data_IF_345688819495
#
_entry.id   IF_345688819495
#
_cell.length_a   1.000
_cell.length_b   1.000
_cell.length_c   1.000
_cell.angle_alpha   90.00
_cell.angle_beta   90.00
_cell.angle_gamma   90.00
#
_symmetry.space_group_name_H-M   'P 1'
#
loop_
_entity.id
_entity.type
_entity.pdbx_description
1 polymer ?
#
# COMPACT_ATOMS: atom_id res chain seq x y z
N UNK A 1 -5.27 3.08 38.01
CA UNK A 1 -6.04 3.46 36.79
C UNK A 1 -4.97 3.01 35.89
N UNK A 2 -5.05 1.45 35.49
CA UNK A 2 -3.61 0.77 35.49
C UNK A 2 -4.05 0.72 33.78
N UNK A 3 -2.92 1.69 33.03
CA UNK A 3 -2.70 1.57 31.96
C UNK A 3 -2.78 -0.22 31.48
N UNK A 4 -3.87 -0.06 30.41
CA UNK A 4 -3.80 -1.20 29.75
C UNK A 4 -2.65 -1.68 28.19
N UNK A 5 -1.42 -1.48 28.47
CA UNK A 5 -0.26 -2.05 28.03
C UNK A 5 -0.73 -3.87 27.78
N UNK A 6 -1.38 -3.83 26.23
CA UNK A 6 -1.22 -4.90 25.26
C UNK A 6 -2.57 -5.32 24.51
N UNK A 7 -2.44 -4.64 23.08
CA UNK A 7 -1.55 -5.31 22.47
C UNK A 7 -1.38 -4.41 21.18
N UNK A 8 -0.31 -3.72 21.11
CA UNK A 8 0.43 -3.17 19.64
C UNK A 8 1.02 -4.11 18.94
N UNK A 9 -0.01 -4.86 18.55
CA UNK A 9 0.72 -5.43 16.96
C UNK A 9 0.40 -4.46 16.37
N UNK A 10 1.78 -4.21 15.61
CA UNK A 10 2.05 -2.81 15.02
C UNK A 10 1.30 -2.86 13.49
N UNK A 11 0.30 -2.12 13.93
CA UNK A 11 -0.98 -1.85 13.18
C UNK A 11 -0.08 -0.77 12.40
N UNK A 12 0.27 -1.01 11.13
CA UNK A 12 1.05 0.01 10.24
C UNK A 12 -0.23 1.21 9.89
N UNK A 13 -0.54 2.66 10.22
CA UNK A 13 -1.10 3.22 10.00
C UNK A 13 -0.94 4.05 8.73
N UNK A 14 -1.52 4.23 7.95
CA UNK A 14 -1.59 5.00 6.59
C UNK A 14 -0.89 6.21 6.88
N UNK A 15 -0.07 6.85 6.18
CA UNK A 15 0.66 8.31 6.39
C UNK A 15 -0.05 9.16 6.01
N UNK A 16 -1.24 9.32 5.17
CA UNK A 16 -1.83 10.19 4.53
C UNK A 16 -3.63 10.36 5.78
N UNK A 17 -3.87 9.09 5.96
CA UNK A 17 -5.36 9.23 6.01
C UNK A 17 -5.17 9.07 7.92
N UNK A 18 -3.92 8.52 8.53
CA UNK A 18 -3.96 7.97 9.67
C UNK A 18 -4.74 7.09 10.41
N UNK A 19 -5.64 5.94 9.11
CA UNK A 19 -5.65 5.22 9.04
C UNK A 19 -4.92 3.49 9.16
N UNK A 20 -5.48 2.91 10.34
CA UNK A 20 -5.22 1.41 10.01
C UNK A 20 -4.83 0.83 8.95
N UNK A 21 -3.69 0.13 8.28
CA UNK A 21 -4.06 -0.65 6.78
C UNK A 21 -4.37 -2.56 7.11
N UNK A 22 -5.40 -2.63 6.35
CA UNK A 22 -5.58 -4.08 6.23
C UNK A 22 -4.51 -4.98 6.12
N UNK A 23 -4.40 -6.17 6.31
CA UNK A 23 -3.61 -6.60 6.30
C UNK A 23 -3.18 -7.10 4.52
N UNK A 24 -4.01 -6.73 3.54
CA UNK A 24 -4.30 -6.80 2.02
C UNK A 24 -3.18 -5.36 2.03
N UNK A 25 -3.34 -4.28 2.71
CA UNK A 25 -2.99 -3.05 2.55
C UNK A 25 -0.96 -3.17 3.00
N UNK A 26 -0.89 -3.92 4.21
CA UNK A 26 0.05 -4.31 4.52
C UNK A 26 1.38 -4.85 3.63
N UNK A 27 1.01 -5.23 2.36
CA UNK A 27 1.74 -5.61 0.96
C UNK A 27 1.53 -4.99 -0.30
N UNK A 28 1.09 -3.99 0.02
CA UNK A 28 0.58 -3.07 -0.72
C UNK A 28 1.73 -1.53 -1.56
N UNK A 29 2.44 -1.93 -1.77
CA UNK A 29 3.43 -0.64 -2.28
C UNK A 29 3.15 -0.37 -3.58
N UNK A 30 2.39 0.85 -3.65
CA UNK A 30 1.66 1.76 -5.11
C UNK A 30 3.08 2.35 -6.20
N UNK A 31 3.91 2.33 -5.12
CA UNK A 31 5.84 3.08 -5.69
C UNK A 31 6.54 2.02 -5.00
N UNK A 32 7.48 1.83 -6.13
CA UNK A 32 8.52 1.31 -5.78
C UNK A 32 10.12 2.06 -4.73
N UNK A 33 9.71 2.97 -4.39
CA UNK A 33 10.46 3.54 -3.15
C UNK A 33 10.30 3.36 -1.88
N UNK A 34 9.09 2.51 -2.05
CA UNK A 34 8.45 1.72 -0.05
C UNK A 34 7.77 2.39 0.53
N UNK A 35 7.25 3.61 0.05
CA UNK A 35 6.23 4.70 0.44
C UNK A 35 5.16 3.86 0.21
N UNK A 36 4.02 3.20 1.84
CA UNK A 36 3.03 2.60 1.57
C UNK A 36 1.71 3.48 2.05
N UNK A 37 1.09 3.32 1.61
CA UNK A 37 -0.24 4.08 1.47
C UNK A 37 -1.28 3.15 1.63
N UNK A 38 -2.52 3.47 1.85
CA UNK A 38 -3.96 2.95 1.96
C UNK A 38 -4.47 2.92 0.50
N UNK A 39 -5.13 2.04 0.38
CA UNK A 39 -5.69 1.79 -1.12
C UNK A 39 -6.92 2.99 -1.83
N UNK A 40 -7.48 3.26 -0.39
CA UNK A 40 -8.22 4.62 -0.95
C UNK A 40 -7.07 6.01 -0.96
N UNK A 41 -6.13 6.29 -0.25
CA UNK A 41 -5.42 7.35 -0.58
C UNK A 41 -4.88 7.15 -1.59
N UNK A 42 -4.23 5.55 -2.58
CA UNK A 42 -4.00 5.76 -3.94
C UNK A 42 -4.54 5.98 -4.73
N UNK A 43 -6.45 5.43 -4.44
CA UNK A 43 -7.38 6.09 -5.51
C UNK A 43 -7.69 6.93 -5.65
N UNK A 44 -7.46 8.26 -4.47
CA UNK A 44 -7.54 9.71 -4.51
C UNK A 44 -6.50 9.84 -5.33
N UNK A 45 -5.28 9.87 -4.71
CA UNK A 45 -4.12 10.53 -5.37
C UNK A 45 -4.28 10.31 -7.05
N UNK A 46 -4.58 8.92 -7.54
CA UNK A 46 -4.41 8.80 -9.09
C UNK A 46 -5.46 9.56 -9.70
N UNK A 47 -7.11 9.80 -9.05
CA UNK A 47 -8.37 10.24 -9.66
C UNK A 47 -8.23 11.64 -9.34
N UNK A 48 -8.08 12.25 -8.55
CA UNK A 48 -8.30 13.61 -7.56
C UNK A 48 -6.94 14.37 -7.59
N UNK A 49 -5.61 13.80 -8.13
CA UNK A 49 -4.54 14.62 -7.84
C UNK A 49 -3.59 13.86 -9.47
N UNK A 50 -2.49 14.13 -8.73
CA UNK A 50 -0.93 14.15 -9.91
C UNK A 50 -0.96 12.80 -10.26
N UNK A 51 -1.30 12.09 -9.49
CA UNK A 51 -1.43 10.22 -9.75
C UNK A 51 0.59 10.15 -9.49
N UNK A 52 1.30 10.98 -8.53
CA UNK A 52 2.34 10.13 -7.58
C UNK A 52 2.44 10.46 -6.98
N UNK A 53 3.64 9.38 -6.58
CA UNK A 53 3.99 9.62 -4.71
C UNK A 53 4.44 10.61 -4.03
N UNK A 54 4.16 10.83 -3.32
CA UNK A 54 3.98 11.74 -1.90
C UNK A 54 5.77 11.99 -1.83
N UNK A 55 6.58 11.00 -1.37
CA UNK A 55 7.74 10.52 -1.14
C UNK A 55 8.71 11.38 -2.00
N UNK A 56 8.50 10.68 -3.39
CA UNK A 56 9.76 10.50 -4.14
C UNK A 56 9.42 11.17 -5.43
N UNK A 57 7.42 11.48 -5.41
CA UNK A 57 7.01 12.70 -7.03
C UNK A 57 7.18 11.91 -8.15
N UNK A 58 7.47 10.47 -8.09
CA UNK A 58 7.30 9.00 -9.09
C UNK A 58 5.80 9.06 -9.36
N UNK A 59 5.68 8.78 -10.45
CA UNK A 59 4.22 8.37 -11.39
C UNK A 59 4.01 7.19 -10.63
N UNK A 60 3.04 6.75 -10.19
CA UNK A 60 2.45 5.32 -10.00
C UNK A 60 2.88 4.87 -11.12
N UNK A 61 3.21 3.19 -11.19
CA UNK A 61 2.99 2.66 -12.45
C UNK A 61 1.56 2.07 -12.61
N UNK A 62 0.74 2.60 -14.03
CA UNK A 62 -0.48 2.28 -14.05
C UNK A 62 -0.58 1.16 -14.91
N UNK A 63 0.28 0.09 -14.60
CA UNK A 63 -0.08 -1.30 -14.81
C UNK A 63 -0.25 -2.07 -13.42
N UNK A 64 -1.78 -2.54 -13.43
CA UNK A 64 -1.86 -3.29 -12.79
C UNK A 64 -1.32 -4.87 -12.83
N UNK A 65 -0.21 -4.86 -11.93
CA UNK A 65 0.33 -6.71 -12.10
C UNK A 65 1.45 -6.51 -13.82
N UNK A 66 2.71 -6.37 -13.36
CA UNK A 66 3.89 -7.72 -13.79
C UNK A 66 2.87 -9.08 -13.54
N UNK A 67 1.88 -9.09 -13.45
CA UNK A 67 1.72 -10.58 -13.41
C UNK A 67 2.26 -11.30 -14.66
N UNK A 68 3.27 -11.96 -14.24
CA UNK A 68 3.95 -12.69 -14.96
C UNK A 68 2.59 -14.08 -15.04
N UNK A 69 2.09 -14.80 -15.57
CA UNK A 69 1.08 -15.44 -16.00
C UNK A 69 2.43 -16.78 -15.89
N UNK A 70 1.88 -17.39 -14.68
CA UNK A 70 2.50 -18.63 -14.01
C UNK A 70 2.92 -19.18 -15.18
N UNK A 71 3.77 -19.57 -15.59
CA UNK A 71 4.33 -20.71 -16.35
C UNK A 71 3.42 -22.33 -16.47
N UNK A 72 3.02 -22.29 -17.74
CA UNK A 72 2.05 -23.76 -17.88
C UNK A 72 2.95 -25.15 -16.94
N UNK A 73 4.37 -24.89 -16.36
CA UNK A 73 5.01 -25.78 -15.85
C UNK A 73 4.96 -26.22 -14.21
N UNK A 74 4.32 -25.25 -13.73
CA UNK A 74 4.22 -25.00 -11.96
C UNK A 74 3.04 -25.68 -11.62
N UNK A 75 2.07 -26.54 -12.83
CA UNK A 75 1.08 -27.04 -12.61
C UNK A 75 0.86 -28.61 -13.30
N UNK A 76 2.51 -29.12 -12.95
CA UNK A 76 2.05 -30.39 -13.27
C UNK A 76 2.51 -30.56 -11.87
#
# INVERSE_FOLDING_TARGET
MSVLNQSGEDAVDCPLCMEPLEVDDLNFFPCTCGYQICRFCWHRIRTDENGLCPACRKAYSENPADFKPLTKEEIS
#
